data_IF_555194405508
#
_entry.id   IF_555194405508
#
_cell.length_a   1.000
_cell.length_b   1.000
_cell.length_c   1.000
_cell.angle_alpha   90.00
_cell.angle_beta   90.00
_cell.angle_gamma   90.00
#
_symmetry.space_group_name_H-M   'P 1'
#
loop_
_entity.id
_entity.type
_entity.pdbx_description
1 polymer ?
#
# COMPACT_ATOMS: atom_id res chain seq x y z
N UNK A 1 17.32 10.83 -9.19
CA UNK A 1 16.14 10.02 -9.81
C UNK A 1 16.52 8.71 -8.76
N UNK A 2 15.22 8.90 -7.96
CA UNK A 2 15.39 7.86 -6.61
C UNK A 2 14.89 6.61 -7.28
N UNK A 3 15.37 5.68 -6.83
CA UNK A 3 14.68 4.01 -7.55
C UNK A 3 13.93 3.84 -7.30
N UNK A 4 12.30 3.78 -7.39
CA UNK A 4 11.36 4.17 -6.89
C UNK A 4 11.12 2.85 -6.78
N UNK A 5 11.74 2.36 -5.54
CA UNK A 5 11.41 0.92 -4.65
C UNK A 5 9.84 0.84 -4.47
N UNK A 6 9.05 -0.35 -5.59
CA UNK A 6 7.67 -0.53 -5.81
C UNK A 6 7.19 -0.52 -4.03
N UNK A 7 7.98 -0.95 -3.07
CA UNK A 7 7.47 -1.29 -1.75
C UNK A 7 7.57 -0.06 -1.37
N UNK A 8 8.13 1.23 -1.25
CA UNK A 8 8.10 2.55 -0.64
C UNK A 8 6.56 3.08 -1.27
N UNK A 9 6.85 3.32 -2.39
CA UNK A 9 5.52 3.77 -3.42
C UNK A 9 4.44 3.33 -3.01
N UNK A 10 4.02 1.90 -2.22
CA UNK A 10 3.07 1.43 -1.29
C UNK A 10 2.83 1.38 -0.58
N UNK A 11 3.60 1.98 0.08
CA UNK A 11 3.95 2.62 1.91
C UNK A 11 3.42 3.72 1.77
N UNK A 12 4.33 4.86 1.22
CA UNK A 12 3.41 6.21 0.45
C UNK A 12 2.24 7.00 0.28
N UNK A 13 2.03 5.51 -0.45
CA UNK A 13 0.58 5.44 -0.70
C UNK A 13 -0.55 5.07 0.26
N UNK A 14 -0.43 4.19 1.06
CA UNK A 14 -0.78 3.29 2.41
C UNK A 14 -1.25 4.23 3.20
N UNK A 15 -0.32 5.25 3.77
CA UNK A 15 -0.31 6.17 4.58
C UNK A 15 -0.83 7.23 4.20
N UNK A 16 -0.79 7.89 2.75
CA UNK A 16 -1.79 8.96 2.28
C UNK A 16 -3.17 8.56 2.21
N UNK A 17 -3.92 6.89 2.43
CA UNK A 17 -4.72 6.84 2.42
C UNK A 17 -5.44 6.39 3.62
N UNK A 18 -4.49 5.78 4.45
CA UNK A 18 -5.14 5.80 6.19
C UNK A 18 -5.12 7.23 6.95
N UNK A 19 -4.12 8.13 5.78
CA UNK A 19 -4.32 9.71 6.78
C UNK A 19 -5.83 10.43 6.38
N UNK A 20 -6.26 10.07 5.21
CA UNK A 20 -7.52 10.77 4.28
C UNK A 20 -8.59 10.28 4.35
N UNK A 21 -8.81 8.41 4.85
CA UNK A 21 -10.08 7.58 5.26
C UNK A 21 -10.12 6.97 6.38
N UNK A 22 -8.97 7.26 6.77
CA UNK A 22 -9.19 6.33 8.24
C UNK A 22 -8.37 4.92 7.95
N UNK A 23 -7.66 3.88 8.63
CA UNK A 23 -6.93 2.65 8.99
C UNK A 23 -7.93 1.62 8.34
N UNK A 24 -8.98 1.93 9.21
CA UNK A 24 -10.07 0.63 9.11
C UNK A 24 -10.91 0.77 7.80
N UNK A 25 -11.05 1.89 7.25
CA UNK A 25 -12.13 1.99 5.86
C UNK A 25 -11.09 2.00 4.93
N UNK A 26 -9.97 1.90 4.82
CA UNK A 26 -8.70 1.62 3.90
C UNK A 26 -8.77 0.01 3.52
N UNK A 27 -8.98 -0.51 2.62
CA UNK A 27 -8.74 -1.42 2.28
C UNK A 27 -7.48 -1.86 1.35
N UNK A 28 -7.35 -3.19 1.56
CA UNK A 28 -5.83 -3.84 1.27
C UNK A 28 -5.97 -3.45 -0.85
N UNK A 29 -7.32 -3.78 -1.30
CA UNK A 29 -7.51 -3.50 -2.66
C UNK A 29 -7.91 -2.35 -2.97
N UNK A 30 -7.99 -1.07 -1.98
CA UNK A 30 -7.77 -0.24 -2.46
C UNK A 30 -6.38 0.97 -2.63
N UNK A 31 -5.50 0.64 -1.62
CA UNK A 31 -4.12 0.25 -1.80
C UNK A 31 -3.44 0.41 -2.70
N UNK A 32 -3.90 -1.04 -3.25
CA UNK A 32 -3.18 -1.49 -4.56
C UNK A 32 -3.61 -1.01 -6.02
N UNK A 33 -5.24 -0.30 -5.90
CA UNK A 33 -5.65 0.11 -7.51
C UNK A 33 -5.10 1.66 -7.19
N UNK A 34 -5.14 2.14 -5.71
CA UNK A 34 -4.45 3.18 -6.11
C UNK A 34 -2.37 3.42 -5.98
N UNK A 35 -1.70 2.68 -5.88
CA UNK A 35 -0.29 2.46 -5.70
C UNK A 35 -0.16 1.42 -7.27
N UNK A 36 -1.06 1.13 -7.93
CA UNK A 36 -0.83 0.28 -8.97
C UNK A 36 0.30 -0.82 -8.79
N UNK A 37 0.32 -1.55 -7.63
CA UNK A 37 1.42 -2.70 -7.28
C UNK A 37 0.17 -3.54 -7.78
N UNK A 38 0.67 -4.86 -8.02
CA UNK A 38 0.45 -6.05 -8.17
C UNK A 38 0.10 -6.82 -6.64
N UNK A 39 -1.11 -7.11 -6.44
CA UNK A 39 -1.88 -7.79 -4.75
C UNK A 39 -0.53 -8.67 -5.05
N UNK A 40 -0.10 -9.86 -5.47
CA UNK A 40 1.36 -11.12 -5.20
C UNK A 40 2.48 -9.84 -4.77
N UNK A 41 2.48 -9.39 -5.49
CA UNK A 41 3.92 -8.46 -4.57
C UNK A 41 3.42 -7.75 -3.20
N UNK A 42 2.42 -7.22 -2.93
CA UNK A 42 2.42 -6.84 -1.83
C UNK A 42 1.76 -7.54 -0.95
N UNK A 43 1.50 -9.24 -1.16
CA UNK A 43 1.77 -10.00 -0.46
C UNK A 43 2.82 -11.09 0.37
N UNK A 44 3.98 -10.76 -0.65
CA UNK A 44 4.86 -11.20 -0.46
C UNK A 44 5.58 -10.19 0.60
N UNK A 45 5.61 -9.06 0.61
CA UNK A 45 6.07 -8.07 1.45
C UNK A 45 4.98 -8.26 2.67
N UNK A 46 3.93 -7.63 3.01
CA UNK A 46 3.23 -7.45 3.49
C UNK A 46 2.03 -8.82 3.46
N UNK A 47 2.11 -9.52 4.85
CA UNK A 47 1.24 -10.50 4.87
C UNK A 47 -0.36 -10.25 5.01
N UNK A 48 -0.27 -8.78 6.00
CA UNK A 48 -1.45 -8.71 6.33
C UNK A 48 -1.21 -6.76 6.35
N UNK A 49 -2.67 -6.66 6.29
CA UNK A 49 -3.07 -4.93 6.33
C UNK A 49 -2.32 -4.52 7.79
N UNK A 50 -2.16 -5.25 8.25
CA UNK A 50 -1.43 -4.73 9.93
C UNK A 50 0.26 -4.17 9.59
N UNK A 51 0.86 -5.26 8.84
CA UNK A 51 1.99 -5.25 8.50
C UNK A 51 2.68 -4.12 7.93
N UNK A 52 1.64 -3.33 7.06
CA UNK A 52 1.60 -2.53 6.31
C UNK A 52 1.85 -0.53 6.84
#
# INVERSE_FOLDING_TARGET
MVPSNRKQHLVETALKLFYQEGFHSTGIDKILAASGVAKMTLYKHFPSKDDL
#
